data_IF_415883023777
#
_entry.id   IF_415883023777
#
_cell.length_a   1.000
_cell.length_b   1.000
_cell.length_c   1.000
_cell.angle_alpha   90.00
_cell.angle_beta   90.00
_cell.angle_gamma   90.00
#
_symmetry.space_group_name_H-M   'P 1'
#
loop_
_entity.id
_entity.type
_entity.pdbx_description
1 polymer ?
#
# COMPACT_ATOMS: atom_id res chain seq x y z
N UNK A 1 65.89 2.86 70.07
CA UNK A 1 67.19 3.11 69.23
C UNK A 1 67.32 3.68 68.19
N UNK A 2 67.49 5.04 67.58
CA UNK A 2 68.01 5.67 66.59
C UNK A 2 67.67 5.32 65.32
N UNK A 3 67.01 5.71 64.53
CA UNK A 3 67.57 7.30 63.92
C UNK A 3 66.71 8.05 62.76
N UNK A 4 66.45 9.40 62.65
CA UNK A 4 66.18 9.92 61.80
C UNK A 4 66.38 9.60 59.95
N UNK A 5 65.90 9.52 59.02
CA UNK A 5 66.26 10.48 57.95
C UNK A 5 64.90 10.83 56.75
N UNK A 6 64.44 12.22 57.02
CA UNK A 6 63.56 12.36 55.44
C UNK A 6 64.48 12.13 54.44
N UNK A 7 64.10 12.23 53.29
CA UNK A 7 64.50 12.68 51.99
C UNK A 7 63.54 12.51 50.69
N UNK A 8 62.59 13.58 50.59
CA UNK A 8 61.94 13.54 49.13
C UNK A 8 62.59 12.99 47.75
N UNK A 9 61.99 12.37 46.76
CA UNK A 9 62.27 12.86 45.55
C UNK A 9 61.87 11.83 44.39
N UNK A 10 60.65 12.09 44.13
CA UNK A 10 60.21 12.28 42.24
C UNK A 10 59.89 10.94 41.44
N UNK A 11 58.63 11.29 41.19
CA UNK A 11 58.17 10.61 40.07
C UNK A 11 58.88 10.31 39.14
N UNK A 12 58.87 8.63 39.33
CA UNK A 12 59.39 8.38 37.40
C UNK A 12 58.37 7.50 37.14
N UNK A 13 57.37 7.45 36.07
CA UNK A 13 56.34 7.22 35.55
C UNK A 13 56.99 6.92 34.07
N UNK A 14 57.33 5.66 33.97
CA UNK A 14 58.24 4.50 33.40
C UNK A 14 56.40 4.18 32.33
N UNK A 15 56.18 4.77 31.44
CA UNK A 15 55.28 4.37 30.18
C UNK A 15 55.98 4.06 28.94
N UNK A 16 56.00 2.52 29.45
CA UNK A 16 56.84 1.36 28.03
C UNK A 16 55.50 1.64 27.16
N UNK A 17 55.87 2.36 26.46
CA UNK A 17 55.47 2.61 25.06
C UNK A 17 55.96 0.92 24.26
N UNK A 18 55.21 0.52 23.41
CA UNK A 18 55.52 -0.61 22.97
C UNK A 18 55.35 -0.06 21.36
N UNK A 19 56.79 -0.11 21.09
CA UNK A 19 56.79 0.72 19.78
C UNK A 19 57.89 -0.55 19.19
N UNK A 20 57.20 -1.90 18.09
CA UNK A 20 58.27 -2.28 17.25
C UNK A 20 58.23 -3.98 17.77
N UNK A 21 57.85 -4.49 16.05
CA UNK A 21 57.50 -5.82 15.52
C UNK A 21 58.47 -6.79 16.05
N UNK A 22 57.54 -7.74 16.70
CA UNK A 22 57.64 -9.14 17.05
C UNK A 22 56.36 -9.90 16.76
N UNK A 23 56.52 -10.80 16.13
CA UNK A 23 55.48 -11.76 15.59
C UNK A 23 55.23 -12.89 16.68
N UNK A 24 54.99 -12.90 18.06
CA UNK A 24 54.36 -13.76 18.61
C UNK A 24 54.32 -13.29 20.13
N UNK A 25 52.94 -12.13 20.48
CA UNK A 25 52.81 -11.74 21.49
C UNK A 25 51.69 -13.08 22.48
N UNK A 26 52.63 -13.53 23.36
CA UNK A 26 51.63 -14.55 23.83
C UNK A 26 50.75 -13.96 24.85
N UNK A 27 50.05 -14.06 24.61
CA UNK A 27 48.29 -14.01 25.49
C UNK A 27 48.31 -14.73 26.81
N UNK A 28 48.21 -14.91 28.07
CA UNK A 28 48.21 -15.40 28.55
C UNK A 28 46.83 -16.85 28.40
N UNK A 29 46.89 -17.91 27.89
CA UNK A 29 45.63 -18.05 27.05
C UNK A 29 45.80 -18.90 25.84
N UNK A 30 46.77 -18.09 25.27
CA UNK A 30 46.80 -18.53 23.36
C UNK A 30 46.65 -17.66 22.31
N UNK A 31 47.80 -17.97 21.42
CA UNK A 31 48.07 -16.76 20.05
C UNK A 31 46.62 -15.72 19.50
N UNK A 32 46.85 -14.34 20.16
CA UNK A 32 46.30 -13.37 19.99
C UNK A 32 46.08 -13.18 18.63
N UNK A 33 45.07 -13.46 17.36
CA UNK A 33 45.01 -14.03 16.29
C UNK A 33 43.91 -15.37 15.92
N UNK A 34 44.08 -15.82 16.32
CA UNK A 34 43.45 -17.51 16.08
C UNK A 34 41.97 -17.53 16.45
N UNK A 35 40.80 -16.88 15.50
CA UNK A 35 39.66 -16.88 15.39
C UNK A 35 39.31 -18.05 16.41
N UNK A 36 38.02 -18.04 17.39
CA UNK A 36 37.51 -18.60 18.22
C UNK A 36 36.79 -19.90 17.25
N UNK A 37 37.19 -21.44 17.56
CA UNK A 37 37.15 -21.96 16.62
C UNK A 37 34.98 -22.63 16.60
N UNK A 38 34.55 -22.50 15.16
CA UNK A 38 33.09 -22.74 14.89
C UNK A 38 32.57 -23.95 14.78
N UNK A 39 31.30 -24.15 15.20
CA UNK A 39 30.59 -25.30 14.90
C UNK A 39 30.45 -25.58 12.95
N UNK A 40 30.47 -26.50 12.71
CA UNK A 40 30.38 -26.88 11.13
C UNK A 40 28.90 -26.98 10.85
N UNK A 41 29.04 -25.97 10.22
CA UNK A 41 27.60 -25.36 9.41
C UNK A 41 27.06 -24.04 9.68
N UNK A 42 27.73 -23.64 10.81
CA UNK A 42 27.70 -22.34 11.21
C UNK A 42 27.92 -21.42 10.56
N UNK A 43 26.71 -20.40 10.47
CA UNK A 43 27.21 -18.90 9.48
C UNK A 43 27.43 -18.05 10.60
N UNK A 44 27.93 -16.61 9.63
CA UNK A 44 28.06 -15.37 10.47
C UNK A 44 28.86 -14.86 9.22
N UNK A 45 28.40 -13.23 9.80
CA UNK A 45 29.23 -12.41 8.70
C UNK A 45 30.27 -11.27 9.55
N UNK A 46 31.61 -11.41 8.47
CA UNK A 46 32.22 -10.82 8.81
C UNK A 46 32.45 -9.83 7.89
N UNK A 47 32.33 -8.52 8.45
CA UNK A 47 33.04 -7.06 7.66
C UNK A 47 31.65 -7.15 6.17
N UNK A 48 30.83 -7.72 5.95
CA UNK A 48 29.56 -7.72 4.78
C UNK A 48 29.85 -8.71 4.13
N UNK A 49 30.48 -9.93 4.84
CA UNK A 49 31.03 -11.20 3.50
C UNK A 49 30.04 -12.17 4.49
N UNK A 50 29.70 -12.97 4.34
CA UNK A 50 28.85 -14.59 4.74
C UNK A 50 30.16 -15.50 4.89
N UNK A 51 30.06 -16.09 5.62
CA UNK A 51 31.04 -17.41 5.93
C UNK A 51 30.82 -17.94 6.87
N UNK A 52 31.07 -19.43 6.26
CA UNK A 52 30.13 -20.84 6.80
C UNK A 52 31.48 -21.87 7.55
N UNK A 53 31.34 -22.31 8.63
CA UNK A 53 32.51 -22.83 9.43
C UNK A 53 32.50 -24.44 8.53
N UNK A 54 33.82 -24.51 8.14
CA UNK A 54 33.92 -25.97 7.63
C UNK A 54 34.01 -27.10 8.40
N UNK A 55 34.16 -27.99 8.17
CA UNK A 55 34.27 -29.70 8.97
C UNK A 55 35.80 -29.18 9.97
N UNK A 56 36.49 -28.68 9.94
CA UNK A 56 37.90 -28.66 10.47
C UNK A 56 37.66 -27.17 11.30
N UNK A 57 36.38 -27.09 11.79
CA UNK A 57 36.38 -25.66 13.13
C UNK A 57 36.89 -24.45 12.49
N UNK A 58 37.12 -24.56 10.85
CA UNK A 58 37.32 -23.12 10.17
C UNK A 58 36.46 -22.44 9.56
N UNK A 59 36.33 -20.87 9.93
CA UNK A 59 35.52 -20.35 8.52
C UNK A 59 36.17 -20.23 7.97
N UNK A 60 35.52 -20.56 6.60
CA UNK A 60 35.62 -20.38 5.48
C UNK A 60 35.39 -19.05 4.50
N UNK A 61 36.32 -18.95 3.29
CA UNK A 61 36.78 -17.76 3.31
C UNK A 61 35.36 -16.90 2.85
N UNK A 62 35.73 -15.65 2.86
CA UNK A 62 34.31 -14.73 3.09
C UNK A 62 34.20 -14.20 1.62
N UNK A 63 32.90 -14.42 1.40
CA UNK A 63 32.29 -13.78 -0.64
C UNK A 63 31.88 -12.13 0.28
N UNK A 64 32.06 -11.18 -0.55
CA UNK A 64 31.46 -9.85 -0.47
C UNK A 64 29.94 -10.00 -1.15
N UNK A 65 29.03 -9.64 -0.26
CA UNK A 65 27.94 -9.56 -0.82
C UNK A 65 27.55 -8.21 -1.25
N UNK A 66 26.84 -7.95 -2.57
CA UNK A 66 26.44 -6.87 -3.63
C UNK A 66 25.31 -6.19 -2.67
N UNK A 67 24.63 -6.50 -1.68
CA UNK A 67 23.54 -6.10 -0.51
C UNK A 67 24.15 -6.06 1.30
N UNK A 68 23.51 -6.65 1.91
CA UNK A 68 23.59 -6.87 3.06
C UNK A 68 23.98 -8.13 3.86
N UNK A 69 25.05 -8.55 4.37
CA UNK A 69 24.59 -9.62 4.91
C UNK A 69 24.11 -9.70 6.22
N UNK A 70 23.24 -10.70 6.31
CA UNK A 70 22.58 -11.01 7.37
C UNK A 70 22.46 -12.33 8.19
N UNK A 71 22.77 -13.15 9.22
CA UNK A 71 22.67 -14.65 9.66
C UNK A 71 23.76 -15.25 8.97
N UNK A 72 24.47 -14.74 8.14
CA UNK A 72 25.48 -15.37 7.43
C UNK A 72 24.80 -15.81 5.90
N UNK A 73 24.07 -14.93 5.29
CA UNK A 73 23.36 -14.79 4.03
C UNK A 73 23.34 -13.51 3.78
N UNK A 74 23.73 -13.43 2.26
CA UNK A 74 23.57 -12.25 1.68
C UNK A 74 21.86 -11.81 1.31
N UNK A 75 21.68 -11.01 1.75
CA UNK A 75 20.00 -10.24 1.89
C UNK A 75 20.32 -9.19 0.61
N UNK A 76 19.57 -9.30 -0.55
CA UNK A 76 19.92 -8.11 -1.48
C UNK A 76 18.94 -6.87 -0.62
N UNK A 77 20.09 -5.57 -0.96
CA UNK A 77 19.70 -4.39 0.21
C UNK A 77 18.45 -3.81 -0.78
N UNK A 78 17.16 -3.72 -1.03
CA UNK A 78 16.39 -2.70 -1.55
C UNK A 78 16.39 -1.78 -1.72
N UNK A 79 16.47 -0.45 -2.60
CA UNK A 79 16.15 0.66 -2.43
C UNK A 79 14.37 1.27 -1.43
N UNK A 80 14.74 2.17 -0.39
CA UNK A 80 13.28 2.39 0.18
C UNK A 80 12.09 2.78 -0.75
N UNK A 81 12.13 3.03 -1.81
CA UNK A 81 11.81 3.41 -2.96
C UNK A 81 10.97 2.53 -4.08
N UNK A 82 11.76 0.80 -3.73
CA UNK A 82 11.46 -0.08 -4.49
C UNK A 82 10.21 -0.64 -4.48
N UNK A 83 9.19 -1.25 -5.03
CA UNK A 83 8.23 -1.89 -4.68
C UNK A 83 8.05 -3.17 -3.96
N UNK A 84 7.30 -3.39 -3.72
CA UNK A 84 6.83 -5.07 -2.96
C UNK A 84 6.02 -5.82 -4.02
N UNK A 85 6.51 -6.62 -4.36
CA UNK A 85 6.21 -7.78 -5.65
C UNK A 85 5.15 -8.22 -5.59
N UNK A 86 4.53 -8.04 -6.47
CA UNK A 86 2.84 -8.25 -6.34
C UNK A 86 2.43 -7.26 -5.91
N UNK A 87 2.61 -6.06 -5.63
CA UNK A 87 1.87 -5.11 -5.21
C UNK A 87 1.25 -4.59 -6.49
N UNK A 88 0.33 -3.78 -6.87
CA UNK A 88 -0.12 -3.03 -7.64
C UNK A 88 -0.38 -1.96 -7.30
N UNK A 89 -0.34 -0.76 -8.23
CA UNK A 89 -0.52 0.44 -7.88
C UNK A 89 -1.32 1.19 -9.89
N UNK A 90 -2.06 2.47 -8.87
CA UNK A 90 -2.67 3.43 -10.36
C UNK A 90 -1.34 3.96 -11.00
N UNK A 91 -1.78 4.32 -12.48
CA UNK A 91 -0.29 5.30 -13.54
C UNK A 91 -1.12 5.45 -14.05
N UNK A 92 -2.02 6.78 -14.14
CA UNK A 92 -3.28 7.20 -14.84
C UNK A 92 -4.42 6.31 -14.68
N UNK A 93 -4.99 6.18 -15.63
CA UNK A 93 -5.99 5.15 -15.67
C UNK A 93 -5.86 3.59 -16.10
N UNK A 94 -4.58 3.42 -16.18
CA UNK A 94 -4.19 1.76 -15.96
C UNK A 94 -3.42 1.44 -14.67
N UNK A 95 -3.37 0.47 -14.72
CA UNK A 95 -2.85 -0.02 -13.05
C UNK A 95 -0.89 -0.96 -13.87
N UNK A 96 -0.35 -0.96 -12.54
CA UNK A 96 0.97 -1.43 -12.94
C UNK A 96 1.15 -2.35 -11.51
N UNK A 97 1.64 -3.47 -12.25
CA UNK A 97 2.42 -4.75 -11.15
C UNK A 97 3.45 -4.21 -10.67
N UNK A 98 4.26 -4.64 -9.05
CA UNK A 98 5.34 -5.02 -9.07
C UNK A 98 5.91 -6.23 -9.45
N UNK A 99 6.89 -6.24 -10.18
CA UNK A 99 7.32 -7.39 -10.49
C UNK A 99 8.61 -7.55 -10.03
N UNK A 100 9.26 -8.42 -9.79
CA UNK A 100 11.09 -8.78 -9.78
C UNK A 100 11.96 -8.41 -10.53
N UNK A 101 12.36 -7.26 -10.38
CA UNK A 101 13.57 -7.10 -11.04
C UNK A 101 15.09 -7.54 -11.29
N UNK A 102 15.13 -7.89 -12.36
CA UNK A 102 16.83 -8.35 -12.29
C UNK A 102 17.66 -7.99 -11.20
N UNK A 103 17.75 -7.05 -10.53
CA UNK A 103 18.86 -6.94 -9.02
C UNK A 103 17.88 -7.38 -7.83
N UNK A 104 17.18 -7.80 -7.86
CA UNK A 104 16.03 -9.09 -7.04
C UNK A 104 15.39 -7.98 -6.33
N UNK A 105 15.26 -6.64 -6.38
CA UNK A 105 14.20 -5.93 -5.75
C UNK A 105 13.05 -5.72 -6.79
N UNK A 106 12.08 -5.09 -5.88
CA UNK A 106 10.64 -4.79 -7.01
C UNK A 106 11.04 -3.75 -7.52
N UNK A 107 10.34 -3.93 -8.77
CA UNK A 107 10.22 -2.89 -9.53
C UNK A 107 8.86 -3.04 -10.29
N UNK A 108 8.29 -1.39 -10.89
CA UNK A 108 7.18 -1.33 -11.38
C UNK A 108 7.24 -1.79 -12.80
N UNK A 109 6.50 -3.04 -13.18
CA UNK A 109 6.36 -3.33 -14.71
C UNK A 109 5.62 -2.35 -15.48
N UNK A 110 5.31 -2.81 -16.41
CA UNK A 110 4.58 -1.63 -17.60
C UNK A 110 3.08 -1.64 -16.99
N UNK A 111 2.43 -0.50 -17.34
CA UNK A 111 0.99 -0.31 -17.53
C UNK A 111 0.14 -1.04 -18.41
N UNK A 112 -1.01 -1.71 -17.61
CA UNK A 112 -1.92 -3.02 -18.08
C UNK A 112 -3.04 -2.05 -18.07
N UNK A 113 -3.46 -2.25 -19.46
CA UNK A 113 -4.76 -1.00 -19.97
C UNK A 113 -5.71 -1.38 -19.70
N UNK A 114 -6.83 -0.81 -18.57
CA UNK A 114 -8.09 -1.05 -17.99
C UNK A 114 -9.09 -1.53 -19.24
N UNK A 115 -9.81 -2.35 -19.22
CA UNK A 115 -11.08 -2.70 -20.37
C UNK A 115 -11.39 -1.23 -20.68
N UNK A 116 -12.41 -1.49 -21.66
CA UNK A 116 -13.56 -0.10 -21.92
C UNK A 116 -14.16 -0.35 -20.73
N UNK A 117 -14.60 1.27 -20.51
CA UNK A 117 -15.80 1.74 -19.19
C UNK A 117 -14.86 1.64 -18.19
N UNK A 118 -13.34 1.60 -17.89
CA UNK A 118 -12.82 1.08 -16.57
C UNK A 118 -11.75 2.24 -16.63
N UNK A 119 -11.56 2.64 -14.92
CA UNK A 119 -10.28 3.74 -14.84
C UNK A 119 -9.66 2.81 -13.75
N UNK A 120 -8.51 2.97 -13.50
CA UNK A 120 -7.73 2.73 -12.65
C UNK A 120 -7.95 3.05 -11.48
N UNK A 121 -8.21 2.52 -10.03
CA UNK A 121 -8.73 2.80 -8.66
C UNK A 121 -7.81 2.02 -7.82
N UNK A 122 -7.58 2.28 -6.46
CA UNK A 122 -6.62 1.30 -5.98
C UNK A 122 -6.03 0.61 -6.35
N UNK A 123 -5.23 0.39 -7.72
CA UNK A 123 -4.34 -0.47 -8.32
C UNK A 123 -5.49 -1.79 -9.04
N UNK A 124 -6.59 -1.13 -9.37
CA UNK A 124 -7.30 -2.18 -10.19
C UNK A 124 -7.61 -1.15 -10.99
N UNK A 125 -8.30 -1.83 -12.28
CA UNK A 125 -9.31 -1.69 -12.88
C UNK A 125 -11.12 -1.53 -12.50
N UNK A 126 -12.01 -0.52 -12.66
CA UNK A 126 -12.78 -0.15 -12.04
C UNK A 126 -13.65 0.38 -12.56
N UNK A 127 -14.99 0.23 -13.01
CA UNK A 127 -15.94 0.63 -13.54
C UNK A 127 -16.18 2.35 -13.89
N UNK A 128 -15.72 3.00 -14.80
CA UNK A 128 -15.51 4.41 -14.40
C UNK A 128 -17.44 4.77 -14.34
N UNK A 129 -18.16 4.48 -13.32
CA UNK A 129 -19.00 4.79 -12.87
C UNK A 129 -19.11 6.16 -12.51
N UNK A 130 -19.68 7.24 -13.64
CA UNK A 130 -19.94 8.27 -13.43
C UNK A 130 -20.97 8.61 -12.12
N UNK A 131 -22.17 9.57 -11.97
CA UNK A 131 -23.13 9.50 -11.17
C UNK A 131 -24.08 8.36 -11.60
N UNK A 132 -23.70 6.91 -11.75
CA UNK A 132 -24.43 5.89 -12.24
C UNK A 132 -25.82 5.52 -11.12
N UNK A 133 -25.18 5.45 -10.22
CA UNK A 133 -26.16 5.55 -8.89
C UNK A 133 -25.95 4.89 -8.12
N UNK A 134 -26.18 4.96 -6.78
CA UNK A 134 -25.91 3.44 -5.45
C UNK A 134 -27.03 2.40 -6.05
N UNK A 135 -26.92 1.19 -5.71
CA UNK A 135 -27.57 0.04 -5.05
C UNK A 135 -29.02 0.32 -4.49
N UNK A 136 -30.00 0.21 -4.98
CA UNK A 136 -31.21 0.48 -4.64
C UNK A 136 -32.01 1.83 -4.25
N UNK A 137 -30.90 2.99 -5.23
CA UNK A 137 -31.81 3.66 -5.30
C UNK A 137 -32.89 3.74 -6.57
N UNK A 138 -33.29 4.60 -6.48
CA UNK A 138 -34.57 5.10 -7.14
C UNK A 138 -35.06 5.91 -8.07
N UNK A 139 -35.81 6.11 -8.97
CA UNK A 139 -35.94 7.12 -9.69
C UNK A 139 -37.03 7.07 -10.84
N UNK A 140 -37.73 8.49 -11.44
CA UNK A 140 -38.84 7.95 -12.03
C UNK A 140 -38.03 8.45 -13.56
N UNK A 141 -38.96 7.30 -14.47
CA UNK A 141 -38.01 7.13 -15.48
C UNK A 141 -39.16 7.83 -16.45
N UNK A 142 -40.53 7.76 -16.37
CA UNK A 142 -41.49 8.26 -16.33
C UNK A 142 -42.77 8.83 -15.16
N UNK A 143 -43.69 9.67 -15.53
CA UNK A 143 -44.50 9.59 -14.80
C UNK A 143 -45.55 8.20 -13.97
N UNK A 144 -45.34 7.16 -15.72
CA UNK A 144 -45.96 5.75 -15.08
C UNK A 144 -44.69 4.38 -14.93
N UNK A 145 -43.04 4.98 -14.21
CA UNK A 145 -42.73 4.40 -14.01
C UNK A 145 -41.39 4.53 -13.47
N UNK A 146 -40.97 3.77 -12.80
CA UNK A 146 -40.15 3.51 -11.30
C UNK A 146 -38.89 3.20 -11.99
N UNK A 147 -37.81 3.15 -12.35
CA UNK A 147 -36.44 2.88 -12.79
C UNK A 147 -35.66 2.29 -11.22
N UNK A 148 -35.11 1.34 -10.86
CA UNK A 148 -34.45 1.19 -10.02
C UNK A 148 -32.87 0.64 -10.26
N UNK A 149 -31.83 1.38 -9.86
CA UNK A 149 -30.50 0.97 -9.61
C UNK A 149 -30.30 0.04 -9.20
N UNK A 150 -29.80 -1.03 -9.85
CA UNK A 150 -29.16 -2.52 -9.89
C UNK A 150 -27.88 -2.58 -9.93
N UNK A 151 -26.62 -3.15 -9.08
CA UNK A 151 -25.57 -4.41 -8.91
C UNK A 151 -25.05 -4.38 -10.39
N UNK A 152 -24.81 -3.95 -11.80
CA UNK A 152 -24.17 -4.42 -12.80
C UNK A 152 -22.79 -4.49 -12.39
N UNK A 153 -22.29 -5.40 -13.80
CA UNK A 153 -20.68 -5.53 -13.87
C UNK A 153 -20.66 -4.77 -15.08
N UNK A 154 -19.92 -3.67 -15.23
CA UNK A 154 -19.23 -2.86 -14.50
C UNK A 154 -19.50 -2.22 -13.13
N UNK A 155 -20.34 -1.47 -13.11
CA UNK A 155 -21.34 -0.39 -12.16
C UNK A 155 -22.73 -0.67 -12.50
N UNK A 156 -23.45 -0.26 -11.14
CA UNK A 156 -24.77 -0.05 -10.85
C UNK A 156 -25.25 0.90 -11.63
N UNK A 157 -26.37 0.15 -12.06
CA UNK A 157 -26.88 1.05 -12.66
C UNK A 157 -28.43 1.24 -12.87
N UNK A 158 -29.18 2.07 -13.18
CA UNK A 158 -30.64 1.88 -13.13
C UNK A 158 -31.07 0.87 -14.62
N UNK A 159 -32.11 -0.04 -13.94
CA UNK A 159 -32.23 -0.80 -14.86
C UNK A 159 -33.71 -0.74 -15.32
N UNK A 160 -34.17 -1.15 -16.17
CA UNK A 160 -35.43 -1.09 -16.80
C UNK A 160 -36.53 -0.32 -16.18
N UNK A 161 -37.09 0.02 -16.51
CA UNK A 161 -38.44 0.81 -15.66
C UNK A 161 -39.31 -0.20 -15.35
N UNK A 162 -39.83 -0.24 -14.44
CA UNK A 162 -40.83 -1.02 -13.39
C UNK A 162 -42.07 -0.19 -13.99
N UNK A 163 -43.26 -0.49 -14.47
CA UNK A 163 -44.59 0.42 -14.25
C UNK A 163 -45.05 0.43 -13.00
N UNK A 164 -45.81 1.30 -12.38
CA UNK A 164 -46.52 1.82 -11.28
C UNK A 164 -47.71 1.08 -11.53
N UNK A 165 -48.40 0.31 -10.54
CA UNK A 165 -49.78 -0.19 -10.46
C UNK A 165 -50.70 1.06 -10.93
N UNK A 166 -52.13 0.50 -11.24
CA UNK A 166 -53.10 0.80 -11.67
C UNK A 166 -53.37 2.35 -10.62
N UNK A 167 -53.21 3.07 -11.24
CA UNK A 167 -54.12 4.51 -9.90
C UNK A 167 -53.08 5.44 -9.29
N UNK A 168 -51.81 4.82 -9.92
CA UNK A 168 -49.88 5.67 -8.98
C UNK A 168 -49.56 5.87 -10.38
N UNK A 169 -48.82 7.63 -9.55
CA UNK A 169 -47.74 7.92 -10.76
C UNK A 169 -46.92 7.96 -9.81
N UNK A 170 -45.54 7.85 -10.91
CA UNK A 170 -44.10 7.98 -10.04
C UNK A 170 -44.09 9.88 -9.74
N UNK A 171 -43.39 9.69 -8.47
CA UNK A 171 -43.46 11.08 -8.00
C UNK A 171 -42.59 10.76 -6.73
N UNK A 172 -40.99 11.59 -6.50
CA UNK A 172 -39.86 11.29 -5.90
C UNK A 172 -39.13 9.94 -5.67
N UNK A 173 -38.92 9.24 -7.19
CA UNK A 173 -38.82 8.07 -7.24
C UNK A 173 -39.73 6.79 -6.42
N UNK A 174 -40.59 7.53 -6.36
CA UNK A 174 -41.64 5.81 -5.92
C UNK A 174 -42.80 6.14 -6.42
N UNK A 175 -43.57 4.78 -6.95
CA UNK A 175 -44.97 5.24 -7.50
C UNK A 175 -46.09 5.37 -5.73
N UNK A 176 -46.55 6.50 -5.93
CA UNK A 176 -47.41 7.16 -4.98
C UNK A 176 -49.29 7.61 -5.82
N UNK A 177 -50.03 7.08 -4.88
CA UNK A 177 -51.52 7.87 -5.05
C UNK A 177 -51.64 9.05 -5.57
N UNK A 178 -52.23 9.26 -6.09
CA UNK A 178 -52.35 11.07 -6.55
C UNK A 178 -53.00 12.01 -5.63
N UNK A 179 -53.29 11.16 -4.49
CA UNK A 179 -53.58 11.92 -3.44
C UNK A 179 -52.31 12.74 -2.23
N UNK A 180 -51.10 12.19 -2.56
CA UNK A 180 -50.23 12.23 -2.23
C UNK A 180 -49.45 13.87 -2.86
N UNK A 181 -50.16 14.20 -3.71
CA UNK A 181 -50.07 15.24 -5.22
C UNK A 181 -50.20 16.32 -4.25
N UNK A 182 -49.54 17.28 -4.37
CA UNK A 182 -49.64 18.87 -4.45
C UNK A 182 -50.94 19.45 -5.41
N UNK A 183 -52.15 20.17 -4.65
CA UNK A 183 -53.49 20.68 -5.70
C UNK A 183 -52.55 21.97 -6.40
N UNK A 184 -51.18 22.44 -5.99
CA UNK A 184 -50.16 24.03 -6.60
C UNK A 184 -49.41 23.86 -7.00
N UNK A 185 -49.55 24.10 -8.18
CA UNK A 185 -47.98 24.73 -9.08
C UNK A 185 -46.99 25.85 -7.83
N UNK A 186 -46.02 25.42 -7.01
CA UNK A 186 -45.21 26.18 -6.29
C UNK A 186 -44.50 27.11 -7.42
N UNK A 187 -43.69 26.49 -7.78
CA UNK A 187 -42.95 27.04 -8.82
C UNK A 187 -42.14 26.32 -10.03
N UNK A 188 -41.33 26.70 -11.15
CA UNK A 188 -41.29 26.22 -12.44
C UNK A 188 -40.59 24.93 -12.07
N UNK A 189 -41.33 24.30 -13.27
CA UNK A 189 -40.51 22.67 -13.12
C UNK A 189 -40.91 21.69 -12.05
N UNK A 190 -41.82 22.05 -11.18
CA UNK A 190 -42.52 20.86 -10.14
C UNK A 190 -43.68 20.52 -11.38
N UNK A 191 -43.90 19.01 -10.91
CA UNK A 191 -45.18 17.95 -11.67
C UNK A 191 -46.11 17.87 -10.85
N UNK A 192 -47.63 18.50 -11.70
CA UNK A 192 -48.86 18.65 -11.13
C UNK A 192 -49.25 17.25 -11.38
N UNK A 193 -50.49 16.76 -10.65
CA UNK A 193 -51.60 16.01 -11.44
C UNK A 193 -52.47 16.71 -11.66
N UNK A 194 -52.67 16.59 -13.04
CA UNK A 194 -53.86 17.37 -13.80
C UNK A 194 -55.59 16.39 -13.59
N UNK A 195 -55.26 14.74 -13.40
CA UNK A 195 -55.87 13.87 -12.84
C UNK A 195 -55.58 12.54 -12.89
N UNK A 196 -56.11 11.64 -12.09
CA UNK A 196 -55.96 10.47 -12.00
C UNK A 196 -54.71 9.77 -13.26
N UNK A 197 -54.63 10.25 -14.56
CA UNK A 197 -54.20 9.63 -15.50
C UNK A 197 -53.34 10.90 -16.59
N UNK A 198 -53.48 11.70 -15.88
CA UNK A 198 -52.51 13.17 -16.75
C UNK A 198 -51.91 13.61 -15.30
N UNK A 199 -50.82 14.21 -15.90
CA UNK A 199 -50.02 15.00 -14.95
C UNK A 199 -49.19 16.46 -15.89
N UNK A 200 -48.87 17.72 -15.51
CA UNK A 200 -48.46 18.28 -15.97
C UNK A 200 -46.95 19.39 -15.51
N UNK A 201 -46.14 19.61 -15.87
CA UNK A 201 -45.01 20.30 -15.87
C UNK A 201 -45.01 21.53 -15.53
N UNK A 202 -45.34 22.27 -14.43
CA UNK A 202 -45.64 23.70 -14.15
C UNK A 202 -44.85 24.48 -14.64
N UNK A 203 -44.95 25.98 -15.25
CA UNK A 203 -44.79 26.75 -16.41
C UNK A 203 -45.35 28.04 -15.72
N UNK A 204 -44.69 29.16 -14.71
CA UNK A 204 -45.35 30.00 -14.10
C UNK A 204 -44.44 30.72 -14.88
N UNK A 205 -45.79 31.85 -15.99
CA UNK A 205 -45.78 32.79 -16.87
C UNK A 205 -44.58 33.73 -16.06
N UNK A 206 -44.08 34.79 -16.71
CA UNK A 206 -43.83 35.95 -15.44
C UNK A 206 -44.74 36.62 -15.29
N UNK A 207 -45.01 36.62 -13.88
CA UNK A 207 -45.71 37.67 -13.18
C UNK A 207 -45.99 39.17 -13.33
N UNK A 208 -47.29 39.52 -14.50
CA UNK A 208 -47.22 40.55 -14.43
C UNK A 208 -48.01 41.62 -13.57
#
# INVERSE_FOLDING_TARGET
MRALNLSFALLGLVLTACAGADPVAECDGGPCGAEPPCTEGERRCLDNQPQTCIADGVWGSPRPCDGTCRNGSCEVACDPTSCLVGETRCALADYQTCEQGADGCGTWGPATVCPEGQTCSDGACQGDCGLACQPGDTRCASFEAVARCVAGAPCAAFGQPEPCPAGTACSDGACRPPEDCVDACPADGRVVCLDATRAQTCQVGPTG
#
